data_IF_273173650327
#
_entry.id   IF_273173650327
#
_cell.length_a   1.000
_cell.length_b   1.000
_cell.length_c   1.000
_cell.angle_alpha   90.00
_cell.angle_beta   90.00
_cell.angle_gamma   90.00
#
_symmetry.space_group_name_H-M   'P 1'
#
loop_
_entity.id
_entity.type
_entity.pdbx_description
1 polymer ?
#
# COMPACT_ATOMS: atom_id res chain seq x y z
N UNK A 1 5.19 7.83 6.63
CA UNK A 1 6.69 8.10 5.62
C UNK A 1 6.03 7.84 4.19
N UNK A 2 4.84 6.92 3.97
CA UNK A 2 4.93 6.72 2.52
C UNK A 2 4.13 8.02 1.80
N UNK A 3 3.32 8.45 2.74
CA UNK A 3 3.06 9.98 1.96
C UNK A 3 4.03 11.25 2.40
N UNK A 4 5.01 11.28 2.96
CA UNK A 4 6.02 12.27 2.50
C UNK A 4 6.91 11.66 1.64
N UNK A 5 7.23 10.37 1.13
CA UNK A 5 7.78 10.03 0.12
C UNK A 5 6.89 10.17 -1.71
N UNK A 6 5.59 10.22 -1.27
CA UNK A 6 4.70 10.52 -2.07
C UNK A 6 4.45 11.80 -3.04
N UNK A 7 4.16 12.76 -1.90
CA UNK A 7 3.89 14.23 -1.81
C UNK A 7 4.99 14.86 -1.67
N UNK A 8 5.45 15.76 -2.49
CA UNK A 8 6.22 16.37 -2.30
C UNK A 8 6.27 17.70 -1.04
N UNK A 9 4.75 17.92 -0.57
CA UNK A 9 4.50 18.61 0.88
C UNK A 9 5.93 17.98 1.90
N UNK A 10 5.82 18.69 3.20
CA UNK A 10 6.52 18.43 4.00
C UNK A 10 5.40 18.39 4.93
N UNK A 11 5.48 17.08 5.89
CA UNK A 11 4.67 16.38 6.45
C UNK A 11 5.15 16.22 7.95
N UNK A 12 5.21 16.73 8.73
CA UNK A 12 5.90 17.00 10.70
C UNK A 12 5.74 15.46 10.58
N UNK A 13 6.48 14.75 11.37
CA UNK A 13 6.87 13.43 11.72
C UNK A 13 5.93 13.42 13.29
N UNK A 14 5.55 12.35 13.92
CA UNK A 14 4.93 12.26 15.33
C UNK A 14 6.41 13.22 16.11
N UNK A 15 7.47 12.39 15.96
CA UNK A 15 8.46 12.89 16.94
C UNK A 15 9.02 14.04 16.96
N UNK A 16 8.35 14.91 15.44
CA UNK A 16 8.33 16.55 15.71
C UNK A 16 7.43 17.15 16.22
N UNK A 17 6.47 16.84 16.78
CA UNK A 17 5.33 17.14 17.72
C UNK A 17 4.99 16.72 18.45
N UNK A 18 5.55 15.84 19.30
CA UNK A 18 5.31 15.46 20.43
C UNK A 18 6.53 14.54 21.19
N UNK A 19 7.14 15.27 22.16
CA UNK A 19 8.50 14.60 22.90
C UNK A 19 8.45 13.54 22.98
N UNK A 20 7.09 13.26 23.90
CA UNK A 20 6.84 11.13 24.21
C UNK A 20 6.70 10.05 23.24
N UNK A 21 6.76 10.90 21.77
CA UNK A 21 6.47 10.03 20.39
C UNK A 21 7.10 8.90 20.18
N UNK A 22 6.93 7.65 19.86
CA UNK A 22 7.57 6.15 19.72
C UNK A 22 6.95 6.50 18.38
N UNK A 23 8.07 6.28 17.32
CA UNK A 23 7.72 6.64 15.68
C UNK A 23 8.74 5.04 15.42
N UNK A 24 7.98 3.91 14.62
CA UNK A 24 8.40 3.07 13.95
C UNK A 24 8.52 3.73 12.21
N UNK A 25 9.77 3.07 11.49
CA UNK A 25 9.93 3.02 10.81
C UNK A 25 10.55 1.91 9.84
N UNK A 26 10.30 2.00 8.56
CA UNK A 26 11.02 0.89 7.69
C UNK A 26 11.72 1.19 6.36
N UNK A 27 12.52 0.40 5.68
CA UNK A 27 13.06 0.40 4.22
C UNK A 27 11.87 -0.13 3.52
N UNK A 28 10.74 -0.99 4.29
CA UNK A 28 10.22 -1.82 3.35
C UNK A 28 9.28 -1.26 2.15
N UNK A 29 8.65 0.04 2.50
CA UNK A 29 7.66 0.53 1.53
C UNK A 29 8.05 1.14 0.87
N UNK A 30 8.40 2.93 1.99
CA UNK A 30 8.71 4.06 0.78
C UNK A 30 10.05 3.86 0.15
N UNK A 31 11.34 3.11 0.97
CA UNK A 31 12.22 3.25 0.00
C UNK A 31 12.43 1.74 -1.18
N UNK A 32 11.01 1.37 -1.09
CA UNK A 32 11.36 -0.44 -2.11
C UNK A 32 11.94 -1.26 -1.87
N UNK A 33 12.61 -1.34 -0.77
CA UNK A 33 13.62 -2.32 0.34
C UNK A 33 13.03 -3.55 0.95
N UNK A 34 11.67 -3.91 0.88
CA UNK A 34 10.93 -4.95 1.79
C UNK A 34 11.59 -6.20 2.24
N UNK A 35 12.87 -6.87 1.02
CA UNK A 35 13.68 -7.94 1.04
C UNK A 35 15.27 -7.16 2.21
N UNK A 36 15.54 -6.57 2.56
CA UNK A 36 16.34 -5.83 3.21
C UNK A 36 16.31 -6.00 4.97
N UNK A 37 14.71 -5.91 5.10
CA UNK A 37 14.39 -6.47 6.33
C UNK A 37 15.43 -5.43 7.77
N UNK A 38 15.22 -4.39 6.86
CA UNK A 38 15.70 -2.86 8.30
C UNK A 38 14.55 -2.22 8.69
N UNK A 39 14.64 -1.70 9.62
CA UNK A 39 14.26 -0.72 10.05
C UNK A 39 14.82 -0.17 11.35
N UNK A 40 13.77 1.23 12.14
CA UNK A 40 14.48 2.16 12.56
C UNK A 40 13.45 2.66 14.16
N UNK A 41 13.40 3.08 15.37
CA UNK A 41 12.86 3.58 15.83
C UNK A 41 13.56 5.11 16.24
N UNK A 42 12.12 6.01 16.18
CA UNK A 42 12.40 7.35 17.15
C UNK A 42 12.22 7.64 18.21
N UNK A 43 13.10 7.77 19.15
CA UNK A 43 12.75 8.07 20.33
C UNK A 43 13.10 9.16 21.34
N UNK A 44 12.66 10.34 21.57
CA UNK A 44 13.54 11.25 22.57
C UNK A 44 13.87 11.14 23.54
N UNK A 45 13.23 10.48 24.17
CA UNK A 45 12.85 10.08 25.89
C UNK A 45 14.49 9.33 25.76
N UNK A 46 15.50 9.44 26.46
CA UNK A 46 16.64 8.93 26.71
C UNK A 46 16.59 7.47 27.44
N UNK A 47 15.34 7.47 28.78
CA UNK A 47 15.63 6.13 29.28
C UNK A 47 14.59 5.30 28.36
N UNK A 48 13.62 5.75 27.49
CA UNK A 48 12.59 4.75 26.95
C UNK A 48 13.68 4.10 25.55
N UNK A 49 15.29 4.91 25.11
CA UNK A 49 15.36 4.59 24.14
C UNK A 49 16.67 3.35 24.32
N UNK A 50 16.75 3.57 25.92
CA UNK A 50 18.03 2.86 26.48
C UNK A 50 17.18 1.42 26.87
N UNK A 51 16.25 1.19 27.15
CA UNK A 51 15.42 -0.05 27.30
C UNK A 51 15.14 -0.62 25.99
N UNK A 52 14.89 0.51 25.09
CA UNK A 52 14.14 0.03 23.84
C UNK A 52 15.85 -0.91 23.04
N UNK A 53 16.90 -0.18 23.13
CA UNK A 53 17.67 -0.82 22.64
C UNK A 53 18.45 -2.07 23.61
N UNK A 54 18.28 -2.09 24.67
CA UNK A 54 18.98 -3.44 25.48
C UNK A 54 17.46 -4.15 25.41
N UNK A 55 16.50 -4.45 25.29
CA UNK A 55 15.60 -5.24 24.35
C UNK A 55 16.23 -6.17 23.55
N UNK A 56 16.41 -5.01 22.05
CA UNK A 56 16.63 -5.52 20.83
C UNK A 56 17.94 -6.52 21.06
N UNK A 57 18.89 -6.03 21.86
CA UNK A 57 20.26 -6.72 22.54
C UNK A 57 19.63 -8.27 22.59
N UNK A 58 18.34 -8.12 23.25
CA UNK A 58 17.97 -10.05 23.66
C UNK A 58 17.29 -10.14 22.76
N UNK A 59 16.83 -9.62 21.26
CA UNK A 59 15.74 -10.07 20.68
C UNK A 59 16.80 -10.60 19.27
N UNK A 60 17.56 -9.69 18.44
CA UNK A 60 18.48 -9.78 17.64
C UNK A 60 19.68 -9.80 17.28
N UNK A 61 20.10 -8.92 18.71
CA UNK A 61 21.28 -8.83 18.83
C UNK A 61 22.42 -7.36 17.89
N UNK A 62 22.31 -7.78 16.33
CA UNK A 62 22.55 -7.23 15.20
C UNK A 62 21.39 -7.41 14.20
N UNK A 63 21.40 -6.45 13.26
CA UNK A 63 20.87 -6.32 11.82
C UNK A 63 21.83 -7.51 10.76
N UNK A 64 21.43 -7.71 9.59
CA UNK A 64 22.32 -8.26 8.51
C UNK A 64 23.42 -6.89 8.06
N UNK A 65 24.25 -7.61 8.65
CA UNK A 65 25.64 -5.99 8.14
C UNK A 65 25.60 -5.95 6.76
N UNK A 66 25.12 -6.69 5.83
CA UNK A 66 24.72 -6.48 4.17
C UNK A 66 23.64 -5.58 3.98
N UNK A 67 22.84 -5.79 4.41
CA UNK A 67 21.08 -4.90 4.44
C UNK A 67 21.42 -3.96 5.07
N UNK A 68 22.06 -3.32 6.14
CA UNK A 68 21.74 -2.26 6.61
C UNK A 68 23.18 -1.66 5.78
N UNK A 69 24.19 -1.79 5.19
CA UNK A 69 24.78 -1.37 4.46
C UNK A 69 24.31 -1.07 3.34
N UNK A 70 23.54 -1.45 2.38
CA UNK A 70 23.11 -1.43 1.15
C UNK A 70 21.48 -0.34 1.64
N UNK A 71 21.35 -0.55 2.93
CA UNK A 71 19.81 0.22 3.25
C UNK A 71 20.64 1.66 3.52
N UNK A 72 21.68 1.80 4.00
CA UNK A 72 22.80 3.10 4.35
C UNK A 72 22.89 3.60 2.92
N UNK A 73 23.13 2.73 1.84
CA UNK A 73 23.37 3.79 0.22
C UNK A 73 22.12 3.87 -0.16
N UNK A 74 20.83 3.43 0.24
CA UNK A 74 19.38 4.03 -0.14
C UNK A 74 19.25 5.16 0.94
N UNK A 75 19.96 5.33 2.09
CA UNK A 75 19.39 6.33 2.74
C UNK A 75 20.06 7.91 2.49
N UNK A 76 21.39 7.27 1.86
CA UNK A 76 22.35 8.27 0.80
C UNK A 76 21.68 8.99 -0.17
N UNK A 77 20.75 7.91 -0.99
CA UNK A 77 20.53 8.63 -2.38
C UNK A 77 18.93 8.18 -2.09
N UNK A 78 18.21 8.69 -1.31
CA UNK A 78 16.45 8.86 -1.05
C UNK A 78 15.76 9.18 -1.73
N UNK A 79 16.10 10.85 -2.13
CA UNK A 79 15.76 11.44 -3.44
C UNK A 79 15.50 10.76 -4.69
N UNK A 80 16.26 10.18 -4.90
CA UNK A 80 16.35 9.29 -6.33
C UNK A 80 15.07 8.29 -6.61
N UNK A 81 15.06 7.44 -4.93
CA UNK A 81 14.32 6.43 -4.68
C UNK A 81 12.95 6.56 -4.85
N UNK A 82 12.43 8.29 -3.93
CA UNK A 82 11.48 8.90 -4.24
C UNK A 82 11.00 9.07 -5.28
N UNK A 83 11.93 9.96 -5.73
CA UNK A 83 11.73 10.38 -7.61
C UNK A 83 10.79 9.35 -8.25
N UNK A 84 11.58 7.85 -8.19
CA UNK A 84 11.30 6.82 -9.07
C UNK A 84 9.57 6.37 -8.74
N UNK A 85 9.60 6.21 -6.99
CA UNK A 85 8.53 5.79 -6.44
C UNK A 85 7.45 6.45 -6.86
N UNK A 86 7.13 7.84 -6.81
CA UNK A 86 6.18 9.17 -7.15
C UNK A 86 6.10 8.70 -8.36
N UNK A 87 6.71 8.88 -9.36
CA UNK A 87 6.83 8.71 -11.13
C UNK A 87 5.83 7.59 -11.18
N UNK A 88 6.26 5.98 -10.56
CA UNK A 88 5.48 4.98 -10.64
C UNK A 88 3.90 5.15 -9.71
N UNK A 89 3.94 6.02 -8.76
CA UNK A 89 2.67 5.19 -8.53
C UNK A 89 1.81 6.64 -8.96
N UNK A 90 2.22 8.18 -9.50
CA UNK A 90 1.75 8.98 -10.06
C UNK A 90 1.05 8.72 -11.69
N UNK A 91 1.79 7.79 -12.48
CA UNK A 91 1.62 7.27 -13.41
C UNK A 91 0.35 6.19 -13.83
N UNK A 92 0.38 4.96 -12.91
CA UNK A 92 -0.51 3.75 -12.31
C UNK A 92 -1.86 4.54 -11.83
N UNK A 93 -1.59 5.48 -10.84
CA UNK A 93 -3.18 6.33 -10.02
C UNK A 93 -3.92 7.02 -11.28
N UNK A 94 -2.87 7.83 -12.48
CA UNK A 94 -3.73 8.21 -13.51
C UNK A 94 -4.45 6.83 -14.60
N UNK A 95 -4.22 6.14 -13.92
CA UNK A 95 -4.72 5.08 -15.07
C UNK A 95 -6.05 4.40 -14.63
N UNK A 96 -6.05 4.42 -13.22
CA UNK A 96 -7.24 3.94 -12.15
C UNK A 96 -8.06 4.59 -12.17
N UNK A 97 -7.70 6.00 -11.96
CA UNK A 97 -9.07 7.48 -12.07
C UNK A 97 -9.22 7.40 -13.47
N UNK A 98 -8.79 7.09 -14.52
CA UNK A 98 -9.35 6.92 -15.84
C UNK A 98 -10.15 5.58 -15.87
N UNK A 99 -9.68 4.64 -15.43
CA UNK A 99 -10.90 3.38 -15.34
C UNK A 99 -11.90 3.54 -14.38
N UNK A 100 -11.75 4.26 -13.47
CA UNK A 100 -13.05 4.08 -12.26
C UNK A 100 -13.95 6.01 -13.08
N UNK A 101 -13.45 5.93 -13.73
CA UNK A 101 -14.37 7.78 -14.15
C UNK A 101 -15.55 7.15 -15.31
N UNK A 102 -16.62 7.66 -14.08
CA UNK A 102 -18.05 7.01 -14.78
C UNK A 102 -18.06 5.61 -15.17
N UNK A 103 -17.63 4.96 -14.05
CA UNK A 103 -17.81 3.28 -14.08
C UNK A 103 -18.88 3.06 -13.33
N UNK A 104 -19.70 2.39 -13.62
CA UNK A 104 -20.65 2.26 -13.27
C UNK A 104 -21.08 1.77 -11.62
N UNK A 105 -20.20 0.85 -11.43
CA UNK A 105 -20.43 -0.25 -10.59
C UNK A 105 -19.10 -0.16 -9.49
N UNK A 106 -18.07 0.40 -9.67
CA UNK A 106 -17.11 0.65 -8.87
C UNK A 106 -16.71 2.44 -8.84
N UNK A 107 -16.34 2.54 -7.16
CA UNK A 107 -16.32 3.68 -6.73
C UNK A 107 -14.81 3.95 -5.61
N UNK A 108 -14.15 4.99 -6.06
CA UNK A 108 -13.14 4.99 -5.01
C UNK A 108 -13.95 4.81 -3.70
N UNK A 109 -13.46 4.41 -2.60
CA UNK A 109 -13.67 4.47 -1.35
C UNK A 109 -13.52 5.83 -0.70
N UNK A 110 -11.89 6.25 -1.01
CA UNK A 110 -11.80 7.51 -0.41
C UNK A 110 -10.44 7.82 -0.91
N UNK A 111 -9.92 9.28 -1.31
CA UNK A 111 -8.76 9.70 -1.39
C UNK A 111 -7.73 8.75 -1.05
N UNK A 112 -6.88 8.60 -2.11
CA UNK A 112 -5.63 7.63 -2.15
C UNK A 112 -4.74 8.89 -2.29
N UNK A 113 -3.42 8.56 -1.35
CA UNK A 113 -2.38 9.08 -1.60
C UNK A 113 -1.19 8.41 -1.13
N UNK A 114 -1.21 6.92 -1.62
CA UNK A 114 -0.70 5.86 -1.12
C UNK A 114 -0.30 4.89 -2.42
N UNK A 115 0.28 3.51 -2.16
CA UNK A 115 0.78 2.59 -2.97
C UNK A 115 -0.76 1.66 -3.48
N UNK A 116 -1.65 2.38 -3.00
CA UNK A 116 -3.00 1.26 -2.86
C UNK A 116 -4.13 1.97 -2.82
N UNK A 117 -4.91 1.58 -4.01
CA UNK A 117 -6.49 2.09 -3.86
C UNK A 117 -7.38 1.22 -3.32
N UNK A 118 -8.34 1.97 -2.60
CA UNK A 118 -9.80 0.95 -1.75
C UNK A 118 -10.59 1.49 -2.58
N UNK A 119 -11.38 0.19 -3.38
CA UNK A 119 -12.06 0.72 -4.28
C UNK A 119 -13.25 -0.25 -3.78
N UNK A 120 -14.58 0.08 -3.43
CA UNK A 120 -16.45 -0.04 -3.32
C UNK A 120 -16.92 -0.46 -4.75
N UNK A 121 -17.43 -1.93 -4.59
CA UNK A 121 -18.62 -2.45 -5.81
C UNK A 121 -19.63 -2.16 -5.17
N UNK A 122 -20.65 -1.83 -5.98
CA UNK A 122 -22.17 -2.44 -6.14
C UNK A 122 -22.79 -3.20 -6.35
N UNK A 123 -22.34 -4.64 -6.13
CA UNK A 123 -22.50 -5.38 -6.95
C UNK A 123 -22.95 -6.30 -5.40
N UNK A 124 -23.70 -7.29 -5.38
CA UNK A 124 -24.95 -8.82 -4.28
C UNK A 124 -23.36 -9.51 -4.59
N UNK A 125 -22.34 -9.43 -4.21
CA UNK A 125 -21.13 -10.67 -3.86
C UNK A 125 -20.43 -10.15 -2.93
N UNK A 126 -19.86 -11.12 -1.77
CA UNK A 126 -19.30 -11.15 -0.61
C UNK A 126 -17.45 -10.40 -1.23
N UNK A 127 -17.07 -9.60 -0.50
CA UNK A 127 -15.80 -9.05 -0.71
C UNK A 127 -14.57 -10.47 -0.96
N UNK A 128 -14.67 -11.59 -0.21
CA UNK A 128 -14.03 -12.55 -0.15
C UNK A 128 -14.01 -13.28 -1.78
N UNK A 129 -15.59 -13.59 -1.53
CA UNK A 129 -15.65 -14.36 -2.56
C UNK A 129 -15.75 -13.95 -4.20
N UNK A 130 -15.44 -12.35 -4.45
CA UNK A 130 -15.47 -11.33 -5.36
C UNK A 130 -14.25 -12.12 -5.88
N UNK A 131 -13.16 -11.69 -5.17
CA UNK A 131 -11.32 -11.79 -4.83
C UNK A 131 -11.21 -13.44 -5.17
N UNK A 132 -11.43 -14.23 -5.29
CA UNK A 132 -11.46 -15.73 -5.05
C UNK A 132 -11.99 -15.89 -6.12
N UNK A 133 -12.72 -15.68 -6.99
CA UNK A 133 -13.29 -16.02 -8.10
C UNK A 133 -12.72 -15.50 -8.93
N UNK A 134 -12.37 -14.54 -8.84
CA UNK A 134 -11.47 -13.18 -9.81
C UNK A 134 -10.17 -13.89 -9.88
N UNK A 135 -9.81 -14.24 -8.79
CA UNK A 135 -8.15 -14.94 -8.93
C UNK A 135 -8.11 -16.19 -9.34
N UNK A 136 -9.55 -17.26 -9.44
CA UNK A 136 -9.51 -18.50 -10.07
C UNK A 136 -9.96 -18.55 -11.56
N UNK A 137 -10.49 -17.67 -12.08
CA UNK A 137 -11.15 -17.34 -13.21
C UNK A 137 -10.59 -16.91 -14.08
N UNK A 138 -9.92 -15.70 -13.70
CA UNK A 138 -8.82 -13.89 -14.70
C UNK A 138 -7.50 -14.62 -14.32
N UNK A 139 -7.53 -15.17 -13.13
CA UNK A 139 -5.87 -15.09 -12.49
C UNK A 139 -5.80 -13.93 -11.95
N UNK A 140 -6.47 -13.17 -11.32
CA UNK A 140 -6.05 -11.53 -11.08
C UNK A 140 -6.39 -11.90 -9.71
N UNK A 141 -5.11 -11.43 -9.04
CA UNK A 141 -4.84 -11.46 -7.35
C UNK A 141 -4.81 -9.95 -7.31
N UNK A 142 -6.29 -9.74 -5.79
CA UNK A 142 -6.36 -8.67 -5.31
C UNK A 142 -6.86 -9.09 -3.66
N UNK A 143 -6.52 -7.77 -2.96
CA UNK A 143 -6.94 -8.08 -1.86
C UNK A 143 -8.39 -8.04 -0.88
N UNK A 144 -9.07 -8.38 -0.61
CA UNK A 144 -10.94 -8.80 0.17
C UNK A 144 -10.60 -7.44 1.09
N UNK A 145 -11.50 -6.75 0.91
CA UNK A 145 -11.64 -5.60 2.03
C UNK A 145 -12.36 -5.77 3.39
N UNK A 146 -12.73 -7.18 3.51
CA UNK A 146 -13.02 -7.90 4.78
C UNK A 146 -11.90 -8.16 5.97
N UNK A 147 -10.64 -8.04 5.41
CA UNK A 147 -9.32 -8.04 5.86
C UNK A 147 -9.29 -6.97 6.84
N UNK A 148 -10.00 -5.70 6.18
CA UNK A 148 -9.74 -4.15 6.76
C UNK A 148 -11.45 -4.06 7.32
N UNK A 149 -12.11 -4.87 7.63
CA UNK A 149 -13.55 -4.85 8.12
C UNK A 149 -14.07 -3.63 6.93
N UNK A 150 -14.43 -4.02 5.92
CA UNK A 150 -14.73 -2.95 4.80
C UNK A 150 -15.44 -3.98 4.12
N UNK A 151 -16.47 -4.14 4.05
CA UNK A 151 -17.02 -5.10 3.14
C UNK A 151 -17.77 -4.24 1.36
N UNK A 152 -17.94 -5.32 0.65
CA UNK A 152 -17.98 -4.88 -0.98
C UNK A 152 -16.70 -3.98 -1.07
N UNK A 153 -15.76 -3.81 -0.80
CA UNK A 153 -14.61 -3.25 -1.00
C UNK A 153 -13.47 -4.39 -1.65
N UNK A 154 -11.86 -4.10 -2.29
CA UNK A 154 -11.29 -4.28 -2.51
C UNK A 154 -10.27 -3.61 -2.67
N UNK A 155 -8.74 -3.81 -2.27
CA UNK A 155 -7.62 -3.13 -2.71
C UNK A 155 -6.92 -3.33 -3.74
N UNK A 156 -6.37 -2.15 -4.60
CA UNK A 156 -5.51 -2.55 -5.88
C UNK A 156 -4.18 -1.90 -5.56
N UNK A 157 -3.14 -2.63 -5.62
CA UNK A 157 -2.23 -1.83 -5.43
C UNK A 157 -1.43 -1.30 -7.03
N UNK A 158 -0.95 0.44 -6.66
CA UNK A 158 -0.27 0.59 -8.07
C UNK A 158 1.23 0.62 -7.91
N UNK A 159 2.08 -0.75 -7.56
CA UNK A 159 3.23 -0.56 -7.71
C UNK A 159 3.23 -1.29 -9.12
N UNK A 160 3.24 -2.01 -9.86
CA UNK A 160 3.09 -2.78 -11.15
C UNK A 160 2.27 -2.53 -12.38
N UNK A 161 3.23 -1.61 -13.12
CA UNK A 161 2.82 -1.05 -14.51
C UNK A 161 2.38 -1.83 -15.62
N UNK A 162 3.35 -2.42 -15.67
CA UNK A 162 3.29 -3.30 -17.15
C UNK A 162 1.96 -4.43 -17.14
N UNK A 163 1.56 -4.31 -16.08
CA UNK A 163 0.10 -5.77 -16.33
C UNK A 163 -0.84 -5.08 -15.60
N UNK A 164 -1.17 -3.65 -14.95
CA UNK A 164 -2.25 -3.06 -14.49
C UNK A 164 -3.53 -3.05 -15.72
N UNK A 165 -3.08 -1.58 -16.61
CA UNK A 165 -4.07 -2.16 -17.55
C UNK A 165 -5.26 -3.32 -17.97
N UNK A 166 -4.47 -4.68 -17.79
CA UNK A 166 -4.30 -5.71 -18.34
C UNK A 166 -5.30 -6.16 -17.39
N UNK A 167 -4.95 -6.20 -15.85
CA UNK A 167 -5.41 -6.45 -14.94
C UNK A 167 -7.00 -6.06 -14.71
N UNK A 168 -7.02 -4.72 -14.86
CA UNK A 168 -8.14 -3.71 -14.97
C UNK A 168 -9.32 -4.57 -15.60
N UNK A 169 -8.63 -4.44 -17.21
CA UNK A 169 -10.29 -5.00 -18.09
C UNK A 169 -10.25 -6.30 -17.69
N UNK A 170 -9.87 -7.24 -16.99
CA UNK A 170 -9.99 -8.79 -16.77
C UNK A 170 -11.47 -8.13 -15.38
N UNK A 171 -11.19 -7.66 -14.40
CA UNK A 171 -11.98 -6.81 -13.48
C UNK A 171 -12.99 -6.45 -14.35
N UNK A 172 -13.09 -5.67 -15.30
CA UNK A 172 -14.55 -5.41 -15.89
C UNK A 172 -15.34 -6.58 -16.34
N UNK A 173 -14.36 -7.78 -17.49
CA UNK A 173 -14.75 -8.82 -17.55
C UNK A 173 -15.57 -9.47 -16.58
N UNK A 174 -14.91 -9.84 -15.21
CA UNK A 174 -15.98 -10.23 -14.38
C UNK A 174 -16.88 -9.57 -13.84
N UNK A 175 -16.95 -8.91 -13.76
CA UNK A 175 -17.97 -7.52 -13.39
C UNK A 175 -19.19 -7.69 -14.52
N UNK A 176 -18.77 -7.79 -15.72
CA UNK A 176 -20.01 -8.04 -17.04
C UNK A 176 -20.56 -9.50 -16.81
N UNK A 177 -20.06 -10.67 -16.30
CA UNK A 177 -20.35 -11.62 -15.45
C UNK A 177 -21.25 -11.62 -14.52
N UNK A 178 -20.72 -11.24 -13.31
CA UNK A 178 -21.61 -10.95 -12.49
C UNK A 178 -23.02 -10.10 -13.04
N UNK A 179 -22.72 -8.86 -13.46
CA UNK A 179 -24.32 -7.97 -13.72
C UNK A 179 -24.79 -9.32 -14.96
N UNK A 180 -23.82 -10.18 -15.95
CA UNK A 180 -25.48 -10.92 -16.46
C UNK A 180 -25.94 -12.13 -15.75
N UNK A 181 -25.85 -12.31 -14.37
CA UNK A 181 -26.07 -13.64 -13.47
C UNK A 181 -26.92 -12.76 -12.68
N UNK A 182 -27.36 -11.53 -12.83
CA UNK A 182 -28.04 -10.71 -12.31
C UNK A 182 -27.35 -10.49 -10.52
N UNK A 183 -26.31 -10.29 -10.21
CA UNK A 183 -25.66 -9.90 -9.09
C UNK A 183 -25.84 -8.35 -8.90
N UNK A 184 -26.69 -7.42 -9.41
CA UNK A 184 -26.53 -6.37 -8.46
C UNK A 184 -27.70 -6.07 -8.05
N UNK A 185 -26.95 -4.84 -6.77
CA UNK A 185 -27.66 -4.59 -5.86
C UNK A 185 -28.60 -3.17 -6.32
N UNK A 186 -30.09 -3.72 -6.29
CA UNK A 186 -31.26 -2.96 -6.75
C UNK A 186 -30.90 -2.04 -5.66
N UNK A 187 -30.78 -0.10 -6.17
CA UNK A 187 -30.71 1.03 -5.54
C UNK A 187 -32.08 1.54 -5.48
#
# INVERSE_FOLDING_TARGET
>A
EMYRGLKKEYMPSMADLYDKAIVTCSSSKIYSMAGTRCGWIICRDPEVRWELFNRRSYDSICGGVFDEWIFAIALEHADKIFERSRNIVEHNKAIVDKWLDGHKYLHQYADAYGTTYLIHYDLNVDSEKFCDDLLDQKGVLICHGDCFYLPHTFRLSLSHAEELEKGLTLIDEYIEELVSRGKTINR
#
